data_IF_413863907039
#
_entry.id   IF_413863907039
#
_cell.length_a   1.000
_cell.length_b   1.000
_cell.length_c   1.000
_cell.angle_alpha   90.00
_cell.angle_beta   90.00
_cell.angle_gamma   90.00
#
_symmetry.space_group_name_H-M   'P 1'
#
loop_
_entity.id
_entity.type
_entity.pdbx_description
1 polymer ?
#
# COMPACT_ATOMS: atom_id res chain seq x y z
N UNK A 1 1.04 -9.93 -10.87
CA UNK A 1 1.32 -9.19 -10.63
C UNK A 1 2.52 -9.64 -9.20
N UNK A 2 3.75 -9.48 -9.11
CA UNK A 2 4.93 -9.69 -8.71
C UNK A 2 5.49 -8.93 -7.64
N UNK A 3 5.98 -7.92 -8.10
CA UNK A 3 6.96 -6.54 -7.46
C UNK A 3 5.92 -5.78 -7.27
N UNK A 4 6.03 -5.26 -5.71
CA UNK A 4 5.43 -4.38 -5.02
C UNK A 4 6.33 -2.98 -4.51
N UNK A 5 6.01 -1.88 -4.61
CA UNK A 5 6.63 -0.79 -3.72
C UNK A 5 6.11 0.07 -2.45
N UNK A 6 6.65 -0.28 -1.50
CA UNK A 6 5.90 0.50 -0.40
C UNK A 6 6.51 1.88 -0.40
N UNK A 7 5.60 2.84 -0.48
CA UNK A 7 5.44 4.03 0.01
C UNK A 7 5.30 4.89 1.42
N UNK A 8 6.05 4.73 2.40
CA UNK A 8 6.26 4.37 3.74
C UNK A 8 6.74 3.40 4.77
N UNK A 9 7.28 3.77 5.94
CA UNK A 9 7.97 2.69 6.60
C UNK A 9 7.54 2.82 7.93
N UNK A 10 5.90 3.08 8.08
CA UNK A 10 5.81 3.35 9.65
C UNK A 10 4.84 1.76 10.16
N UNK A 11 4.36 1.81 11.23
CA UNK A 11 3.74 0.68 11.91
C UNK A 11 3.09 -0.37 11.00
N UNK A 12 2.07 0.20 9.95
CA UNK A 12 1.49 -0.54 8.92
C UNK A 12 2.31 -1.06 8.12
N UNK A 13 3.07 -0.21 7.52
CA UNK A 13 3.76 -0.32 6.23
C UNK A 13 4.98 -1.75 6.74
N UNK A 14 5.58 -1.48 7.93
CA UNK A 14 5.95 -2.64 8.19
C UNK A 14 5.41 -3.68 8.41
N UNK A 15 4.41 -4.43 8.64
CA UNK A 15 3.97 -5.33 8.79
C UNK A 15 3.30 -6.15 7.52
N UNK A 16 2.77 -5.16 6.68
CA UNK A 16 2.05 -5.44 5.43
C UNK A 16 3.28 -5.76 4.56
N UNK A 17 4.47 -5.13 4.72
CA UNK A 17 5.37 -5.17 3.86
C UNK A 17 6.09 -6.54 3.91
N UNK A 18 6.12 -6.96 5.25
CA UNK A 18 6.79 -8.44 5.85
C UNK A 18 5.46 -9.57 5.33
N UNK A 19 4.36 -9.19 5.38
CA UNK A 19 3.11 -10.30 5.13
C UNK A 19 3.49 -10.38 3.47
N UNK A 20 3.32 -9.38 2.46
CA UNK A 20 3.76 -9.57 1.26
C UNK A 20 4.78 -10.34 0.98
N UNK A 21 6.17 -9.75 1.41
CA UNK A 21 7.47 -10.62 1.19
C UNK A 21 7.27 -11.63 1.79
N UNK A 22 6.75 -12.20 2.85
CA UNK A 22 6.68 -13.77 3.47
C UNK A 22 5.83 -14.51 1.77
N UNK A 23 4.32 -14.12 1.88
CA UNK A 23 3.94 -14.40 0.50
C UNK A 23 3.94 -14.49 -0.67
N UNK A 24 5.91 -14.30 -0.66
CA UNK A 24 6.33 -14.30 -1.96
C UNK A 24 6.86 -12.98 -3.09
N UNK A 25 5.93 -12.33 -2.83
CA UNK A 25 5.96 -10.83 -3.54
C UNK A 25 7.41 -10.34 -3.17
N UNK A 26 8.12 -9.35 -4.31
CA UNK A 26 9.34 -8.82 -4.84
C UNK A 26 9.30 -7.35 -3.93
N UNK A 27 9.10 -6.90 -3.13
CA UNK A 27 9.40 -5.83 -2.27
C UNK A 27 11.10 -4.78 -3.30
N UNK A 28 10.60 -4.33 -4.36
CA UNK A 28 11.40 -3.74 -4.68
C UNK A 28 12.37 -2.29 -4.32
N UNK A 29 11.30 -1.77 -3.74
CA UNK A 29 11.58 -0.76 -3.04
C UNK A 29 10.53 -0.31 -1.78
N UNK A 30 11.70 0.44 -0.64
CA UNK A 30 10.93 0.97 0.43
C UNK A 30 10.92 2.85 0.58
N UNK A 31 9.62 3.72 -0.02
CA UNK A 31 10.17 5.04 0.35
C UNK A 31 10.17 5.61 1.68
N UNK A 32 10.55 6.39 2.53
CA UNK A 32 10.26 6.62 3.91
C UNK A 32 11.29 8.03 3.51
N UNK A 33 10.63 9.17 4.50
CA UNK A 33 10.83 10.41 4.92
C UNK A 33 12.23 10.74 5.38
N UNK A 34 12.27 9.47 6.64
CA UNK A 34 13.50 9.79 6.90
C UNK A 34 14.81 8.30 6.68
N UNK A 35 15.81 8.63 6.49
CA UNK A 35 16.87 7.14 5.77
C UNK A 35 16.66 6.20 7.06
N UNK A 36 16.45 6.19 7.89
CA UNK A 36 16.68 4.83 9.00
C UNK A 36 15.41 4.20 8.66
N UNK A 37 14.13 4.76 8.89
CA UNK A 37 13.11 4.24 8.88
C UNK A 37 13.28 3.15 7.15
N UNK A 38 13.56 4.16 6.08
CA UNK A 38 13.41 3.18 4.75
C UNK A 38 14.76 2.15 4.86
N UNK A 39 15.70 2.34 5.70
CA UNK A 39 16.92 1.57 5.45
C UNK A 39 16.42 0.46 6.26
N UNK A 40 15.61 0.69 7.42
CA UNK A 40 15.44 -0.89 8.36
C UNK A 40 14.41 -1.36 7.57
N UNK A 41 13.82 -1.19 6.85
CA UNK A 41 12.55 -1.80 6.61
C UNK A 41 12.74 -2.57 4.94
N UNK A 42 13.78 -1.85 4.39
CA UNK A 42 14.19 -2.12 3.05
C UNK A 42 15.18 -3.13 3.33
N UNK A 43 16.24 -3.35 4.16
CA UNK A 43 16.45 -4.48 4.95
C UNK A 43 16.13 -5.87 4.79
N UNK A 44 14.95 -5.57 6.00
CA UNK A 44 14.44 -6.71 6.22
C UNK A 44 13.53 -7.48 5.13
N UNK A 45 13.41 -6.44 3.90
CA UNK A 45 12.38 -7.15 3.11
C UNK A 45 13.04 -7.28 1.67
N UNK A 46 14.50 -6.85 2.03
CA UNK A 46 15.83 -7.56 0.49
C UNK A 46 15.13 -6.36 -0.67
N UNK A 47 15.09 -4.92 0.11
CA UNK A 47 14.50 -4.08 -1.24
C UNK A 47 15.47 -2.71 -1.04
N UNK A 48 15.43 -1.86 -1.79
CA UNK A 48 16.16 -0.45 -1.91
C UNK A 48 15.67 0.42 -0.98
N UNK A 49 16.19 1.05 -0.68
CA UNK A 49 15.74 2.40 0.05
C UNK A 49 16.22 3.78 -0.19
N UNK A 50 14.63 4.00 0.11
CA UNK A 50 14.57 5.37 -1.00
C UNK A 50 14.03 6.47 0.49
N UNK A 51 14.90 7.72 -0.15
CA UNK A 51 14.38 9.23 0.69
C UNK A 51 13.97 10.10 -0.13
N UNK A 52 14.21 10.04 -1.27
CA UNK A 52 14.12 11.00 -2.56
C UNK A 52 12.36 10.40 -3.84
N UNK A 53 11.80 10.80 -3.70
CA UNK A 53 10.80 10.12 -4.77
C UNK A 53 11.38 9.90 -6.18
N UNK A 54 12.40 10.90 -6.81
CA UNK A 54 13.00 11.53 -7.30
C UNK A 54 13.68 10.16 -8.02
N UNK A 55 13.87 9.23 -7.21
CA UNK A 55 14.57 7.56 -7.26
C UNK A 55 13.27 6.27 -7.31
N UNK A 56 12.25 6.89 -7.48
CA UNK A 56 11.08 6.52 -7.92
C UNK A 56 11.36 5.32 -8.95
N UNK A 57 10.94 3.56 -8.85
CA UNK A 57 11.29 3.01 -10.48
C UNK A 57 9.96 3.16 -10.72
N UNK A 58 10.03 2.62 -11.84
CA UNK A 58 7.97 1.92 -12.86
C UNK A 58 8.26 0.85 -13.49
N UNK A 59 8.90 0.12 -12.24
CA UNK A 59 8.87 -1.68 -12.56
C UNK A 59 8.16 -2.17 -11.22
N UNK A 60 7.66 -1.35 -10.78
CA UNK A 60 6.43 -2.12 -9.89
C UNK A 60 5.13 -2.34 -10.35
N UNK A 61 4.17 -3.82 -10.43
CA UNK A 61 3.34 -3.89 -10.95
C UNK A 61 2.39 -3.21 -9.71
N UNK A 62 2.31 -2.99 -8.63
CA UNK A 62 1.50 -2.24 -7.46
C UNK A 62 2.53 -1.09 -6.38
N UNK A 63 2.04 0.22 -6.10
CA UNK A 63 2.88 1.08 -5.24
C UNK A 63 1.86 1.22 -4.14
N UNK A 64 1.56 0.81 -3.13
CA UNK A 64 1.12 0.83 -1.71
C UNK A 64 1.60 2.12 -0.65
N UNK A 65 0.70 3.18 -0.68
CA UNK A 65 0.97 4.20 -0.40
C UNK A 65 0.63 4.70 1.32
N UNK A 66 1.37 3.95 2.71
CA UNK A 66 1.23 3.61 3.29
C UNK A 66 1.60 4.94 4.32
N UNK A 67 1.09 6.31 4.31
CA UNK A 67 2.06 7.00 4.98
C UNK A 67 0.76 7.97 5.74
N UNK A 68 0.80 9.09 6.70
CA UNK A 68 -0.01 9.75 7.59
C UNK A 68 -1.28 10.12 6.79
N UNK A 69 -2.13 10.49 6.90
CA UNK A 69 -3.43 10.85 6.44
C UNK A 69 -2.84 12.17 5.82
N UNK A 70 -2.60 13.00 6.74
CA UNK A 70 -2.19 14.86 6.22
C UNK A 70 -0.86 15.13 5.05
N UNK A 71 -0.08 13.34 4.79
CA UNK A 71 1.07 13.88 3.86
C UNK A 71 0.41 12.51 2.48
N UNK A 72 -0.55 11.90 2.80
CA UNK A 72 -1.11 11.40 1.10
C UNK A 72 -1.41 11.82 0.05
N UNK A 73 -2.17 12.82 0.34
CA UNK A 73 -2.83 13.95 -0.53
C UNK A 73 -1.56 14.73 -1.11
N UNK A 74 -0.23 14.21 -0.81
CA UNK A 74 0.88 15.71 -1.56
C UNK A 74 1.49 14.40 -2.05
N UNK A 75 1.85 13.09 -1.77
CA UNK A 75 2.70 11.86 -2.32
C UNK A 75 1.84 11.76 -3.53
N UNK A 76 0.85 11.84 -3.46
CA UNK A 76 -0.29 10.75 -4.55
C UNK A 76 0.41 11.23 -5.98
N UNK A 77 0.34 12.97 -6.20
CA UNK A 77 0.84 13.11 -7.69
C UNK A 77 2.08 12.87 -8.33
N UNK A 78 3.19 12.80 -7.15
CA UNK A 78 4.55 12.31 -7.35
C UNK A 78 4.76 10.85 -7.63
N UNK A 79 3.72 10.27 -6.74
CA UNK A 79 4.46 9.28 -6.49
C UNK A 79 3.52 7.97 -7.95
N UNK A 80 1.82 8.85 -8.48
CA UNK A 80 1.64 8.29 -9.63
C UNK A 80 2.34 9.25 -11.15
N UNK A 81 3.20 9.79 -11.20
CA UNK A 81 3.50 10.75 -12.48
C UNK A 81 4.54 9.78 -13.33
N UNK A 82 3.97 9.81 -14.41
CA UNK A 82 4.58 8.87 -15.76
C UNK A 82 4.34 7.21 -15.42
N UNK A 83 3.94 6.91 -14.42
CA UNK A 83 3.67 5.18 -13.69
C UNK A 83 1.83 5.15 -14.15
N UNK A 84 1.28 5.85 -15.52
CA UNK A 84 -0.34 5.87 -15.45
C UNK A 84 -1.14 4.56 -15.65
N UNK A 85 -0.15 3.85 -16.28
CA UNK A 85 -0.49 2.29 -16.07
C UNK A 85 -0.40 0.93 -15.07
N UNK A 86 -0.03 1.53 -14.27
CA UNK A 86 0.63 0.86 -12.52
C UNK A 86 -1.06 0.65 -11.87
N UNK A 87 -1.27 0.20 -11.02
CA UNK A 87 -2.01 0.06 -9.77
C UNK A 87 -1.50 0.71 -8.13
N UNK A 88 -2.43 1.82 -8.25
CA UNK A 88 -2.11 2.60 -7.08
C UNK A 88 -3.13 2.47 -5.65
N UNK A 89 -2.57 2.12 -4.22
CA UNK A 89 -3.28 1.54 -3.20
C UNK A 89 -2.93 2.79 -2.26
N UNK A 90 -3.59 3.13 -1.07
CA UNK A 90 -3.92 3.84 -0.25
C UNK A 90 -4.11 2.97 0.95
N UNK A 91 -3.56 3.26 2.15
CA UNK A 91 -3.76 2.26 3.22
C UNK A 91 -4.60 3.07 4.23
N UNK A 92 -5.36 4.32 4.57
CA UNK A 92 -5.95 5.25 4.64
C UNK A 92 -7.71 5.08 5.07
N UNK A 93 -7.99 4.35 6.64
CA UNK A 93 -9.09 4.18 6.74
C UNK A 93 -10.16 5.13 6.60
N UNK A 94 -9.87 6.38 6.65
CA UNK A 94 -10.73 7.31 6.88
C UNK A 94 -10.55 8.31 5.53
N UNK A 95 -9.51 8.15 4.11
CA UNK A 95 -9.32 8.77 3.38
C UNK A 95 -10.14 8.24 2.18
N UNK A 96 -10.77 8.78 1.67
CA UNK A 96 -11.24 8.58 0.10
C UNK A 96 -10.60 8.40 -0.93
N UNK A 97 -11.49 7.17 -1.21
CA UNK A 97 -10.70 6.29 -3.11
C UNK A 97 -10.25 7.45 -3.90
N UNK A 98 -11.45 8.78 -3.75
CA UNK A 98 -11.08 9.98 -4.84
C UNK A 98 -9.64 10.79 -5.04
N UNK A 99 -9.02 10.39 -3.36
CA UNK A 99 -7.61 11.19 -3.78
C UNK A 99 -6.76 10.62 -5.02
N UNK A 100 -7.05 9.78 -5.45
CA UNK A 100 -6.04 9.37 -6.80
C UNK A 100 -6.67 9.98 -8.46
N UNK A 101 -8.03 10.44 -7.90
CA UNK A 101 -8.71 11.31 -9.08
C UNK A 101 -8.15 11.59 -10.27
N UNK A 102 -7.97 11.94 -11.46
CA UNK A 102 -7.24 12.47 -12.03
C UNK A 102 -5.73 12.43 -11.44
N UNK A 103 -5.01 11.61 -10.85
CA UNK A 103 -3.40 11.30 -11.16
C UNK A 103 -3.50 10.11 -11.34
N UNK A 104 -4.30 8.86 -11.30
CA UNK A 104 -4.18 7.44 -11.36
C UNK A 104 -4.98 7.33 -12.47
N UNK A 105 -5.50 5.89 -13.25
CA UNK A 105 -6.35 5.49 -14.08
C UNK A 105 -6.71 4.12 -13.41
N UNK A 106 -5.82 3.44 -12.25
CA UNK A 106 -6.00 1.78 -11.91
C UNK A 106 -5.51 2.83 -10.12
N UNK A 107 -6.33 2.79 -9.35
CA UNK A 107 -6.26 2.58 -8.38
C UNK A 107 -7.58 2.15 -6.92
N UNK A 108 -6.99 2.54 -5.77
CA UNK A 108 -8.12 1.42 -4.65
C UNK A 108 -7.36 2.34 -3.14
N UNK A 109 -8.23 1.08 -2.43
CA UNK A 109 -8.00 1.49 -0.95
C UNK A 109 -7.97 -0.36 -0.57
N UNK A 110 -6.66 -0.47 -0.15
CA UNK A 110 -6.39 -1.77 0.93
C UNK A 110 -6.00 -1.33 2.13
N UNK A 111 -7.37 -1.78 3.11
CA UNK A 111 -7.37 -1.10 4.64
C UNK A 111 -7.42 -2.40 5.48
N UNK A 112 -6.08 -2.75 5.86
CA UNK A 112 -6.55 -3.70 7.27
C UNK A 112 -6.12 -3.48 8.19
N UNK A 113 -7.78 -3.62 8.79
CA UNK A 113 -8.18 -2.91 10.15
C UNK A 113 -7.66 -3.23 11.63
N UNK A 114 -6.19 -3.03 11.87
CA UNK A 114 -6.11 -3.56 12.73
C UNK A 114 -4.73 -2.57 13.43
N UNK A 115 -4.43 -2.66 14.93
CA UNK A 115 -3.43 -1.47 15.28
C UNK A 115 -2.11 -2.40 15.39
N UNK A 116 -1.17 -1.75 14.86
CA UNK A 116 -0.18 -2.60 14.53
C UNK A 116 1.24 -2.04 15.30
N UNK A 117 2.70 -2.51 15.25
CA UNK A 117 3.53 -2.06 16.07
C UNK A 117 4.58 -2.94 15.03
N UNK A 118 6.17 -1.85 14.93
CA UNK A 118 6.83 -2.10 14.03
C UNK A 118 8.06 -3.11 14.59
N UNK A 119 7.68 -3.29 16.23
CA UNK A 119 8.51 -4.73 16.87
C UNK A 119 8.07 -6.01 17.11
N UNK A 120 6.36 -5.73 16.92
CA UNK A 120 5.38 -7.01 17.07
C UNK A 120 5.16 -7.30 15.86
N UNK A 121 5.86 -8.68 15.18
CA UNK A 121 5.25 -9.52 14.29
C UNK A 121 3.86 -10.19 14.25
N UNK A 122 2.49 -9.68 13.36
CA UNK A 122 1.34 -10.16 13.28
C UNK A 122 0.99 -10.82 12.02
N UNK A 123 -0.02 -12.11 12.37
CA UNK A 123 -0.48 -12.74 11.27
C UNK A 123 -1.86 -11.97 10.47
N UNK A 124 -1.54 -12.00 9.48
CA UNK A 124 -2.66 -11.07 8.39
C UNK A 124 -3.84 -12.29 8.32
N UNK A 125 -3.62 -13.15 8.25
CA UNK A 125 -4.71 -14.21 8.11
C UNK A 125 -6.10 -13.89 8.80
N UNK A 126 -6.36 -13.82 9.86
CA UNK A 126 -7.41 -13.18 10.71
C UNK A 126 -7.40 -11.84 10.32
N UNK A 127 -6.69 -10.55 10.37
CA UNK A 127 -6.90 -9.65 9.78
C UNK A 127 -7.99 -8.85 8.95
N UNK A 128 -9.14 -8.16 8.71
CA UNK A 128 -10.19 -8.07 8.20
C UNK A 128 -9.12 -6.88 7.35
N UNK A 129 -9.70 -6.88 5.90
CA UNK A 129 -9.01 -5.91 4.75
C UNK A 129 -10.30 -5.72 4.07
N UNK A 130 -10.27 -4.25 4.46
CA UNK A 130 -10.98 -3.49 3.72
C UNK A 130 -11.01 -3.03 1.98
N UNK A 131 -11.38 -3.16 0.77
CA UNK A 131 -10.98 -2.75 -0.32
C UNK A 131 -12.07 -1.94 -1.17
N UNK A 132 -11.57 -1.15 -1.70
CA UNK A 132 -12.18 -0.64 -3.12
C UNK A 132 -11.39 -0.36 -4.17
N UNK A 133 -11.91 -0.55 -5.29
CA UNK A 133 -11.36 -0.46 -6.20
C UNK A 133 -11.80 0.85 -7.08
N UNK A 134 -11.29 1.17 -8.11
CA UNK A 134 -11.97 2.47 -9.27
C UNK A 134 -12.59 1.89 -10.36
N UNK A 135 -12.74 0.75 -10.54
CA UNK A 135 -13.08 -0.45 -11.52
C UNK A 135 -13.90 -1.88 -10.98
N UNK A 136 -14.86 -2.23 -11.22
CA UNK A 136 -14.70 -3.69 -10.94
C UNK A 136 -13.74 -4.55 -11.07
N UNK A 137 -13.10 -4.63 -12.18
CA UNK A 137 -11.53 -5.19 -12.94
C UNK A 137 -10.81 -4.64 -11.75
N UNK A 138 -10.32 -3.61 -11.54
CA UNK A 138 -9.43 -2.70 -10.48
C UNK A 138 -9.50 -3.53 -9.36
N UNK A 139 -10.58 -3.48 -8.92
CA UNK A 139 -11.05 -4.33 -7.62
C UNK A 139 -10.95 -5.30 -7.27
N UNK A 140 -11.27 -6.08 -8.60
CA UNK A 140 -11.31 -7.65 -8.75
C UNK A 140 -9.76 -8.27 -8.00
N UNK A 141 -8.35 -7.16 -8.92
CA UNK A 141 -7.15 -7.46 -8.79
C UNK A 141 -6.67 -6.95 -7.36
N UNK A 142 -7.67 -6.03 -6.71
CA UNK A 142 -7.05 -5.63 -5.22
C UNK A 142 -7.16 -7.03 -4.39
N UNK A 143 -8.67 -7.63 -4.65
CA UNK A 143 -9.66 -8.52 -3.91
C UNK A 143 -8.13 -9.89 -3.75
N UNK A 144 -7.57 -9.91 -5.05
CA UNK A 144 -6.94 -11.66 -5.03
C UNK A 144 -5.82 -11.23 -4.47
N UNK A 145 -5.27 -10.02 -4.61
CA UNK A 145 -4.18 -9.24 -3.50
C UNK A 145 -4.07 -9.55 -1.99
N UNK A 146 -5.38 -9.06 -1.71
CA UNK A 146 -6.05 -9.52 -0.28
C UNK A 146 -5.67 -10.85 -0.07
N UNK A 147 -7.00 -11.59 -0.47
CA UNK A 147 -6.90 -13.02 -0.37
C UNK A 147 -4.96 -13.55 -0.55
N UNK A 148 -4.20 -13.45 -0.89
CA UNK A 148 -3.11 -14.00 -0.55
C UNK A 148 -2.81 -14.04 0.89
N UNK A 149 -3.35 -12.92 1.92
CA UNK A 149 -2.49 -12.86 2.82
C UNK A 149 -3.71 -12.92 4.09
N UNK A 150 -5.08 -12.39 3.92
CA UNK A 150 -5.61 -12.74 4.75
C UNK A 150 -6.93 -13.81 4.07
N UNK A 151 -7.85 -14.07 5.03
CA UNK A 151 -9.20 -15.01 5.08
C UNK A 151 -10.41 -13.53 4.95
N UNK A 152 -10.03 -12.93 5.42
CA UNK A 152 -11.23 -11.68 5.51
C UNK A 152 -11.51 -10.60 4.87
N UNK A 153 -11.49 -10.73 3.12
CA UNK A 153 -11.61 -9.44 2.30
C UNK A 153 -12.95 -9.06 2.37
N UNK A 154 -13.26 -7.91 2.86
CA UNK A 154 -14.52 -7.00 2.65
C UNK A 154 -14.59 -5.89 1.73
N UNK A 155 -15.35 -6.06 0.36
CA UNK A 155 -15.51 -4.71 -0.18
C UNK A 155 -16.41 -3.87 0.59
N UNK A 156 -16.07 -2.31 0.76
CA UNK A 156 -16.78 -1.39 1.12
C UNK A 156 -15.96 0.09 0.47
N UNK A 157 -16.89 0.60 -0.16
CA UNK A 157 -16.90 1.94 -0.37
C UNK A 157 -16.38 3.02 0.71
N UNK A 158 -15.63 4.10 0.12
CA UNK A 158 -15.50 5.12 0.79
C UNK A 158 -16.09 5.62 1.72
N UNK A 159 -17.81 6.10 1.12
CA UNK A 159 -18.39 6.69 1.60
C UNK A 159 -19.37 5.65 3.02
N UNK A 160 -18.99 4.52 2.73
CA UNK A 160 -19.50 3.54 4.12
C UNK A 160 -18.38 2.97 4.74
N UNK A 161 -16.64 2.91 4.29
CA UNK A 161 -15.64 3.19 5.27
C UNK A 161 -15.88 4.19 6.16
N UNK A 162 -16.14 5.00 5.97
CA UNK A 162 -16.09 6.24 7.02
C UNK A 162 -16.64 6.39 8.52
N UNK A 163 -17.65 5.16 8.57
CA UNK A 163 -18.48 4.79 9.65
C UNK A 163 -17.24 3.24 10.68
N UNK A 164 -16.23 3.02 9.80
CA UNK A 164 -15.55 1.66 10.66
C UNK A 164 -14.88 2.48 11.89
#
# INVERSE_FOLDING_TARGET
MKRITLIGAGRLATQLGRALFDAGFIINQVFSRTEESARVLAERLNAEALTNLDGLRNDADAYIISVKDSALCQLIPQVCEGRGDKLFLHTAGSMSIDCFKGFASRYGVFYPMQTFSKTRDVSFEDIPIFIEGSSEEVQENIRTLAAIITKRVIPLDSENRKYL
#
